data_IF_474819914379
#
_entry.id   IF_474819914379
#
_cell.length_a   1.000
_cell.length_b   1.000
_cell.length_c   1.000
_cell.angle_alpha   90.00
_cell.angle_beta   90.00
_cell.angle_gamma   90.00
#
_symmetry.space_group_name_H-M   'P 1'
#
loop_
_entity.id
_entity.type
_entity.pdbx_description
1 polymer ?
#
# COMPACT_ATOMS: atom_id res chain seq x y z
N UNK A 1 29.72 12.77 8.75
CA UNK A 1 30.06 11.16 7.54
C UNK A 1 30.35 11.89 6.24
N UNK A 2 31.25 10.68 5.33
CA UNK A 2 31.22 10.82 3.79
C UNK A 2 30.27 10.73 3.40
N UNK A 3 29.18 11.01 2.25
CA UNK A 3 28.02 10.63 1.51
C UNK A 3 28.24 9.17 1.68
N UNK A 4 29.16 8.63 0.89
CA UNK A 4 29.12 7.15 0.99
C UNK A 4 28.99 6.19 1.65
N UNK A 5 29.03 6.56 3.02
CA UNK A 5 29.20 5.79 4.22
C UNK A 5 28.09 5.72 5.06
N UNK A 6 26.66 6.61 4.55
CA UNK A 6 25.73 7.05 5.58
C UNK A 6 24.60 5.28 4.67
N UNK A 7 24.70 4.46 5.74
CA UNK A 7 23.17 3.59 5.49
C UNK A 7 21.81 3.88 6.35
N UNK A 8 21.12 4.35 5.18
CA UNK A 8 19.90 5.02 5.52
C UNK A 8 18.76 4.66 6.34
N UNK A 9 18.88 2.90 5.97
CA UNK A 9 18.12 2.06 6.61
C UNK A 9 19.16 2.00 8.41
N UNK A 10 19.75 2.18 9.09
CA UNK A 10 20.56 2.15 10.06
C UNK A 10 20.24 3.21 10.69
N UNK A 11 19.64 4.47 10.32
CA UNK A 11 19.07 5.39 10.90
C UNK A 11 18.17 5.58 11.18
N UNK A 12 17.18 4.19 11.28
CA UNK A 12 16.18 4.53 11.26
C UNK A 12 15.34 2.86 12.21
N UNK A 13 14.32 3.17 13.57
CA UNK A 13 14.05 1.83 13.93
C UNK A 13 13.07 1.29 13.55
N UNK A 14 12.24 1.57 12.52
CA UNK A 14 11.53 0.93 11.59
C UNK A 14 11.89 1.56 10.26
N UNK A 15 11.21 0.53 9.72
CA UNK A 15 11.59 0.81 7.81
C UNK A 15 10.12 1.14 7.10
N UNK A 16 9.80 2.02 6.07
CA UNK A 16 8.99 1.84 4.73
C UNK A 16 7.72 2.20 5.95
N UNK A 17 6.54 2.01 5.52
CA UNK A 17 5.02 1.92 6.13
C UNK A 17 4.81 0.74 6.86
N UNK A 18 5.62 -0.10 7.19
CA UNK A 18 5.94 -1.00 8.30
C UNK A 18 6.23 -0.08 9.84
N UNK A 19 6.53 1.54 9.67
CA UNK A 19 6.47 2.28 10.86
C UNK A 19 5.40 3.24 11.29
N UNK A 20 4.21 2.61 10.31
CA UNK A 20 2.53 3.46 10.50
C UNK A 20 1.86 2.73 12.11
N UNK A 21 1.39 3.78 12.62
CA UNK A 21 0.37 3.66 13.89
C UNK A 21 -0.26 2.48 13.42
N UNK A 22 -0.77 1.50 14.23
CA UNK A 22 -1.03 0.35 13.85
C UNK A 22 -2.92 1.08 13.73
N UNK A 23 -3.46 0.43 12.55
CA UNK A 23 -4.95 0.83 12.43
C UNK A 23 -6.08 0.73 14.10
N UNK A 24 -5.91 -0.59 14.45
CA UNK A 24 -6.77 -0.56 15.86
C UNK A 24 -6.11 0.04 17.09
N UNK A 25 -4.75 0.87 16.97
CA UNK A 25 -4.25 2.52 17.95
C UNK A 25 -4.79 3.41 17.38
N UNK A 26 -4.72 3.73 15.99
CA UNK A 26 -5.31 4.52 15.27
C UNK A 26 -6.81 4.89 15.32
N UNK A 27 -7.16 3.85 15.08
CA UNK A 27 -9.23 3.90 15.41
C UNK A 27 -9.42 4.36 16.99
N UNK A 28 -8.73 3.69 18.07
CA UNK A 28 -8.89 4.29 19.42
C UNK A 28 -8.34 6.13 19.24
N UNK A 29 -7.27 6.41 18.87
CA UNK A 29 -6.76 7.57 18.93
C UNK A 29 -8.01 8.64 18.52
N UNK A 30 -8.93 8.44 17.26
CA UNK A 30 -9.57 9.29 16.89
C UNK A 30 -11.32 8.92 17.06
N UNK A 31 -11.05 7.81 17.90
CA UNK A 31 -12.96 7.84 18.16
C UNK A 31 -13.78 8.52 18.66
N UNK A 32 -13.10 9.43 19.82
CA UNK A 32 -13.75 10.47 20.19
C UNK A 32 -13.58 12.19 19.36
N UNK A 33 -13.09 11.91 18.29
CA UNK A 33 -12.88 13.15 17.70
C UNK A 33 -14.22 13.32 16.84
N UNK A 34 -14.99 14.43 17.41
CA UNK A 34 -15.76 15.09 16.23
C UNK A 34 -15.78 15.56 15.27
N UNK A 35 -15.54 14.37 13.88
CA UNK A 35 -15.51 14.82 12.29
C UNK A 35 -17.00 15.97 12.21
N UNK A 36 -16.42 17.13 11.27
CA UNK A 36 -17.49 18.29 10.93
C UNK A 36 -17.96 17.45 9.92
N UNK A 37 -19.64 17.88 9.52
CA UNK A 37 -20.29 16.79 8.51
C UNK A 37 -19.84 18.24 6.96
N UNK A 38 -19.60 17.72 6.03
CA UNK A 38 -19.30 18.98 5.00
C UNK A 38 -20.47 17.50 3.54
N UNK A 39 -21.15 18.35 2.76
CA UNK A 39 -22.01 17.74 2.28
C UNK A 39 -20.94 17.15 0.64
N UNK A 40 -19.98 18.65 0.30
CA UNK A 40 -18.86 17.95 -0.28
C UNK A 40 -17.24 17.65 -0.08
N UNK A 41 -17.64 16.57 1.10
CA UNK A 41 -16.90 15.78 1.49
C UNK A 41 -17.40 14.30 1.04
N UNK A 42 -16.87 13.83 0.33
CA UNK A 42 -17.78 12.64 -0.69
C UNK A 42 -17.32 11.30 0.25
N UNK A 43 -15.60 11.13 0.59
CA UNK A 43 -14.56 10.22 1.37
C UNK A 43 -13.97 10.91 2.59
N UNK A 44 -14.12 10.95 3.88
CA UNK A 44 -13.37 10.75 4.96
C UNK A 44 -12.41 9.93 5.57
N UNK A 45 -11.79 9.96 6.62
CA UNK A 45 -11.28 8.92 7.67
C UNK A 45 -12.42 7.76 8.18
N UNK A 46 -13.77 8.22 8.10
CA UNK A 46 -14.60 7.35 8.51
C UNK A 46 -14.70 6.22 8.02
N UNK A 47 -14.33 5.82 7.10
CA UNK A 47 -14.48 4.64 6.23
C UNK A 47 -12.89 4.02 5.94
N UNK A 48 -11.69 4.20 6.69
CA UNK A 48 -10.61 3.62 6.00
C UNK A 48 -10.04 3.57 4.36
N UNK A 49 -10.73 4.74 4.15
CA UNK A 49 -10.38 4.83 2.12
C UNK A 49 -8.84 5.32 2.12
N UNK A 50 -8.66 5.44 1.31
CA UNK A 50 -6.71 5.89 0.70
C UNK A 50 -6.08 7.02 0.94
N UNK A 51 -7.29 7.79 0.60
CA UNK A 51 -7.04 9.26 0.01
C UNK A 51 -8.68 10.09 0.70
N UNK A 52 -8.90 11.21 1.26
CA UNK A 52 -9.73 11.91 1.02
C UNK A 52 -10.09 12.72 -0.03
N UNK A 53 -11.42 12.65 -0.10
CA UNK A 53 -12.04 12.98 -1.94
C UNK A 53 -13.04 14.02 -1.35
N UNK A 54 -12.92 15.05 -2.22
CA UNK A 54 -13.56 16.41 -1.62
C UNK A 54 -14.21 17.08 -2.92
N UNK A 55 -15.59 17.40 -2.93
CA UNK A 55 -16.29 18.03 -4.44
C UNK A 55 -15.90 19.46 -4.86
N UNK A 56 -15.60 19.91 -5.55
CA UNK A 56 -15.08 21.18 -6.12
C UNK A 56 -16.38 21.72 -6.93
N UNK A 57 -16.54 20.67 -8.05
CA UNK A 57 -17.60 21.15 -8.81
C UNK A 57 -18.95 19.03 -9.14
N UNK A 58 -19.29 19.54 -10.07
CA UNK A 58 -20.18 18.38 -10.40
C UNK A 58 -19.51 17.00 -11.33
N UNK A 59 -18.63 17.69 -11.79
CA UNK A 59 -17.35 16.80 -12.22
C UNK A 59 -15.55 17.10 -12.30
N UNK A 60 -15.61 17.42 -10.79
CA UNK A 60 -14.44 17.33 -10.50
C UNK A 60 -14.25 17.41 -8.86
N UNK A 61 -13.38 16.24 -8.34
CA UNK A 61 -13.51 16.14 -6.92
C UNK A 61 -12.09 16.25 -6.97
N UNK A 62 -11.67 16.89 -5.52
CA UNK A 62 -9.69 17.23 -4.98
C UNK A 62 -10.00 15.77 -4.31
N UNK A 63 -8.29 15.17 -4.79
CA UNK A 63 -8.34 13.51 -3.71
C UNK A 63 -6.75 14.72 -3.13
N UNK A 64 -6.85 13.66 -1.57
CA UNK A 64 -5.73 14.70 -0.64
C UNK A 64 -5.62 13.37 0.14
N UNK A 65 -4.07 13.67 -0.69
CA UNK A 65 -3.09 12.31 0.83
C UNK A 65 -1.95 12.77 1.41
N UNK A 66 -1.74 12.65 2.52
CA UNK A 66 0.07 12.43 2.80
C UNK A 66 0.56 11.19 3.60
N UNK A 67 1.77 11.05 2.75
CA UNK A 67 2.45 9.67 3.32
C UNK A 67 3.72 10.23 3.35
N UNK A 68 4.51 9.33 4.91
CA UNK A 68 6.16 9.87 4.72
C UNK A 68 6.21 8.72 5.62
N UNK A 69 7.45 8.48 5.64
CA UNK A 69 8.24 7.25 6.47
C UNK A 69 9.39 7.23 6.55
N UNK A 70 10.07 6.66 7.68
CA UNK A 70 11.80 6.78 7.54
C UNK A 70 12.49 5.53 6.40
N UNK A 71 13.92 5.10 6.46
CA UNK A 71 14.40 4.99 4.86
C UNK A 71 13.85 3.35 5.13
N UNK A 72 13.63 2.76 3.70
CA UNK A 72 13.68 1.95 4.07
C UNK A 72 14.52 0.62 2.40
N UNK A 73 15.20 1.70 2.22
CA UNK A 73 16.40 1.67 0.86
C UNK A 73 17.89 2.54 1.32
N UNK A 74 19.02 1.71 1.64
CA UNK A 74 19.98 2.51 1.75
C UNK A 74 20.49 3.56 0.57
N UNK A 75 20.79 3.18 -0.31
CA UNK A 75 20.60 4.32 -1.43
C UNK A 75 19.53 4.97 -1.34
N UNK A 76 20.15 7.10 -1.31
CA UNK A 76 19.14 7.84 -1.10
C UNK A 76 18.23 8.18 -2.15
N UNK A 77 18.61 7.76 -3.60
CA UNK A 77 18.16 8.05 -4.40
C UNK A 77 16.40 7.21 -4.41
N UNK A 78 17.31 5.65 -4.38
CA UNK A 78 16.12 4.84 -4.59
C UNK A 78 14.95 4.90 -2.95
N UNK A 79 15.43 5.81 -2.01
CA UNK A 79 14.59 5.52 -0.75
C UNK A 79 13.90 6.88 -1.19
N UNK A 80 14.12 8.04 -1.81
CA UNK A 80 13.37 8.77 -2.40
C UNK A 80 12.19 8.68 -3.39
N UNK A 81 12.45 7.85 -4.26
CA UNK A 81 11.64 7.10 -5.17
C UNK A 81 10.47 6.61 -4.64
N UNK A 82 10.82 5.68 -3.77
CA UNK A 82 9.76 4.47 -3.60
C UNK A 82 9.01 5.41 -2.41
N UNK A 83 9.61 6.52 -1.69
CA UNK A 83 8.90 7.25 -0.81
C UNK A 83 7.84 8.33 -1.61
N UNK A 84 8.29 8.81 -2.90
CA UNK A 84 6.84 9.44 -3.74
C UNK A 84 6.01 8.15 -4.43
N UNK A 85 6.44 7.41 -4.87
CA UNK A 85 5.75 6.03 -5.53
C UNK A 85 4.85 5.57 -4.62
N UNK A 86 4.74 5.71 -3.31
CA UNK A 86 4.04 5.12 -2.33
C UNK A 86 2.60 6.26 -2.02
N UNK A 87 3.38 8.08 -1.87
CA UNK A 87 2.45 9.04 -1.45
C UNK A 87 1.58 8.90 -2.56
N UNK A 88 1.54 8.74 -3.85
CA UNK A 88 1.16 9.17 -5.42
C UNK A 88 0.00 7.80 -5.24
N UNK A 89 0.32 6.57 -4.97
CA UNK A 89 -0.28 5.36 -4.77
C UNK A 89 -1.79 5.76 -4.47
N UNK A 90 -2.30 6.29 -3.38
CA UNK A 90 -3.48 6.51 -2.51
C UNK A 90 -4.51 7.60 -3.60
N UNK A 91 -3.70 8.33 -4.48
CA UNK A 91 -4.44 8.84 -5.22
C UNK A 91 -4.86 7.95 -6.66
N UNK A 92 -3.99 6.87 -7.10
CA UNK A 92 -4.32 6.18 -7.97
C UNK A 92 -5.52 5.26 -7.26
N UNK A 93 -5.23 4.83 -6.43
CA UNK A 93 -6.34 3.91 -5.89
C UNK A 93 -8.28 4.33 -5.80
N UNK A 94 -7.77 5.23 -5.34
CA UNK A 94 -9.21 6.41 -5.89
C UNK A 94 -9.43 6.96 -7.13
N UNK A 95 -9.12 6.15 -8.40
CA UNK A 95 -9.21 6.16 -9.58
C UNK A 95 -8.98 7.67 -10.31
N UNK A 96 -7.59 8.55 -9.26
CA UNK A 96 -7.84 9.95 -9.54
C UNK A 96 -6.19 10.02 -10.41
N UNK A 97 -5.97 11.33 -10.60
CA UNK A 97 -4.78 11.56 -11.57
C UNK A 97 -3.78 12.67 -10.77
N UNK A 98 -2.82 12.13 -9.87
CA UNK A 98 -2.06 13.24 -9.19
C UNK A 98 -1.72 14.87 -9.89
N UNK A 99 -1.68 15.39 -9.07
CA UNK A 99 -1.59 17.11 -9.99
C UNK A 99 -0.13 18.10 -9.43
N UNK A 100 -0.36 18.00 -7.96
CA UNK A 100 0.61 18.87 -7.48
C UNK A 100 1.35 17.91 -6.30
N UNK A 101 2.57 17.85 -5.85
CA UNK A 101 2.94 17.35 -4.71
C UNK A 101 3.36 18.70 -3.97
N UNK A 102 3.80 18.19 -2.77
CA UNK A 102 4.51 19.29 -1.36
C UNK A 102 5.45 18.12 -0.93
N UNK A 103 6.83 18.51 -0.78
CA UNK A 103 7.38 17.40 -0.02
C UNK A 103 7.16 17.33 1.44
N UNK A 104 7.45 16.75 2.17
CA UNK A 104 7.12 16.16 3.56
C UNK A 104 8.77 15.76 4.35
N UNK A 105 9.96 16.74 4.66
CA UNK A 105 10.87 15.74 4.80
C UNK A 105 11.64 16.24 6.39
N UNK A 106 11.87 15.27 7.06
CA UNK A 106 12.91 15.25 8.27
C UNK A 106 14.41 15.21 8.10
N UNK A 107 15.43 15.61 8.43
CA UNK A 107 16.19 14.61 8.34
C UNK A 107 17.47 15.13 9.37
N UNK A 108 18.41 14.41 9.82
CA UNK A 108 19.34 14.50 10.98
C UNK A 108 20.30 15.95 10.46
N UNK A 109 20.64 16.94 11.51
CA UNK A 109 21.27 18.40 11.22
C UNK A 109 22.55 18.10 10.76
N UNK A 110 23.80 16.95 10.98
CA UNK A 110 24.76 16.79 10.90
C UNK A 110 24.43 15.52 8.64
N UNK A 111 23.50 15.44 8.43
CA UNK A 111 23.51 14.81 7.47
C UNK A 111 23.91 15.24 6.46
N UNK A 112 24.73 14.54 5.25
CA UNK A 112 25.58 15.11 4.31
C UNK A 112 24.24 15.57 3.40
N UNK A 113 24.71 16.77 2.88
CA UNK A 113 23.68 17.76 1.66
C UNK A 113 23.69 17.18 0.31
N UNK A 114 24.71 16.14 0.01
CA UNK A 114 24.79 15.81 -1.18
C UNK A 114 23.14 13.74 -1.02
N UNK A 115 23.37 13.40 0.01
CA UNK A 115 22.30 12.36 0.55
C UNK A 115 20.95 13.54 0.52
N UNK A 116 20.81 14.20 1.04
CA UNK A 116 19.61 14.86 1.33
C UNK A 116 18.84 15.39 -0.43
N UNK A 117 20.53 15.77 -1.38
CA UNK A 117 19.61 15.86 -2.77
C UNK A 117 19.24 14.87 -3.49
N UNK A 118 19.95 13.62 -3.02
CA UNK A 118 19.74 12.27 -3.90
C UNK A 118 18.29 12.20 -3.50
N UNK A 119 17.90 11.47 -2.22
CA UNK A 119 16.89 11.57 -1.99
C UNK A 119 15.84 12.43 -2.14
N UNK A 120 15.77 14.08 -2.63
CA UNK A 120 14.99 14.90 -3.19
C UNK A 120 14.89 14.55 -4.72
N UNK A 121 15.94 14.00 -5.57
CA UNK A 121 16.09 13.96 -6.69
C UNK A 121 15.14 12.69 -7.09
N UNK A 122 15.20 11.31 -6.74
CA UNK A 122 14.46 10.16 -6.58
C UNK A 122 13.20 10.51 -6.37
N UNK A 123 12.56 11.68 -5.31
CA UNK A 123 11.31 12.33 -5.32
C UNK A 123 10.92 12.55 -6.63
N UNK A 124 11.80 13.78 -6.93
CA UNK A 124 11.22 14.59 -8.09
C UNK A 124 11.13 14.27 -9.25
N UNK A 125 12.11 13.04 -9.49
CA UNK A 125 12.05 12.01 -10.71
C UNK A 125 10.44 11.19 -10.97
N UNK A 126 10.08 10.27 -9.70
CA UNK A 126 8.98 10.02 -9.63
C UNK A 126 7.74 10.82 -9.74
N UNK A 127 7.53 11.63 -9.20
CA UNK A 127 6.01 12.85 -9.20
C UNK A 127 6.59 12.91 -10.96
N UNK A 128 7.49 13.27 -11.40
CA UNK A 128 7.74 13.58 -12.55
C UNK A 128 7.04 12.53 -14.02
N UNK A 129 7.11 11.38 -14.18
CA UNK A 129 6.95 9.90 -14.31
C UNK A 129 5.97 10.01 -14.29
N UNK A 130 4.96 10.45 -13.18
CA UNK A 130 3.46 10.57 -12.69
C UNK A 130 2.69 11.40 -13.12
N UNK A 131 3.73 12.25 -13.84
CA UNK A 131 2.69 13.69 -14.55
C UNK A 131 2.51 14.83 -13.96
N UNK A 132 3.23 14.64 -12.67
CA UNK A 132 2.74 15.87 -11.81
C UNK A 132 3.81 16.71 -11.53
N UNK A 133 3.44 17.68 -10.40
CA UNK A 133 4.49 18.38 -10.28
C UNK A 133 5.29 18.77 -9.15
N UNK A 134 6.20 18.96 -7.84
CA UNK A 134 6.28 19.44 -7.00
C UNK A 134 6.39 20.66 -6.60
N UNK A 135 5.61 21.45 -6.26
CA UNK A 135 5.52 22.90 -6.29
C UNK A 135 6.03 23.47 -4.79
N UNK A 136 6.74 22.72 -3.87
CA UNK A 136 7.25 22.94 -2.40
C UNK A 136 6.77 22.46 -1.48
N UNK A 137 7.11 22.23 -0.48
CA UNK A 137 7.16 21.51 0.87
C UNK A 137 7.58 22.11 2.18
N UNK A 138 7.47 21.22 3.16
CA UNK A 138 8.22 21.63 4.53
C UNK A 138 9.15 20.45 4.99
N UNK A 139 10.59 20.98 5.50
CA UNK A 139 11.40 20.20 6.35
C UNK A 139 12.14 20.92 7.37
N UNK A 140 12.21 20.18 8.01
CA UNK A 140 12.65 19.94 9.73
C UNK A 140 13.85 19.32 10.22
N UNK A 141 14.73 19.38 10.91
CA UNK A 141 15.71 18.73 11.58
C UNK A 141 14.92 17.56 12.34
N UNK A 142 15.34 16.82 12.76
CA UNK A 142 15.06 15.44 13.15
C UNK A 142 16.12 13.89 13.54
N UNK A 143 16.32 13.60 14.77
CA UNK A 143 17.01 12.84 14.90
C UNK A 143 17.36 11.74 14.12
N UNK A 144 15.99 11.26 13.41
CA UNK A 144 15.21 10.27 12.25
C UNK A 144 15.56 10.75 10.39
N UNK A 145 15.51 10.10 9.72
CA UNK A 145 15.32 10.99 8.65
C UNK A 145 13.95 9.83 8.18
N UNK A 146 13.33 11.37 7.66
CA UNK A 146 11.87 10.57 6.87
C UNK A 146 11.16 11.71 6.12
N UNK A 147 10.97 10.87 4.75
CA UNK A 147 10.81 11.66 3.92
C UNK A 147 9.21 10.87 3.16
N UNK A 148 8.51 11.93 2.80
CA UNK A 148 7.45 11.40 1.67
C UNK A 148 6.35 12.87 0.83
N UNK A 149 5.54 12.38 0.87
CA UNK A 149 4.80 13.72 0.11
C UNK A 149 3.09 13.93 0.58
N UNK A 150 3.03 15.01 0.27
CA UNK A 150 1.28 15.52 0.30
C UNK A 150 1.07 15.49 -0.68
N UNK A 151 -0.07 14.95 -1.46
CA UNK A 151 -0.26 15.10 -2.85
C UNK A 151 -1.87 15.24 -3.01
N UNK A 152 -1.83 16.27 -4.18
CA UNK A 152 -3.29 16.81 -4.54
C UNK A 152 -3.55 16.06 -5.68
N UNK A 153 -4.86 15.38 -6.17
CA UNK A 153 -5.21 14.81 -7.75
C UNK A 153 -6.76 15.57 -7.40
N UNK A 154 -6.65 14.96 -8.85
CA UNK A 154 -8.40 14.83 -9.19
C UNK A 154 -9.19 14.08 -9.79
N UNK A 155 -10.20 13.51 -9.42
CA UNK A 155 -10.89 12.16 -9.67
C UNK A 155 -12.24 13.01 -10.12
N UNK A 156 -13.10 12.50 -11.35
CA UNK A 156 -14.72 12.64 -11.71
C UNK A 156 -15.44 11.78 -10.29
N UNK A 157 -16.10 12.77 -9.88
CA UNK A 157 -17.03 12.65 -8.60
C UNK A 157 -17.61 10.80 -8.68
N UNK A 158 -17.88 10.93 -9.83
CA UNK A 158 -18.92 9.82 -10.41
C UNK A 158 -17.93 8.75 -10.90
N UNK A 159 -16.99 8.76 -10.87
CA UNK A 159 -15.76 7.64 -11.82
C UNK A 159 -14.66 7.16 -10.53
N UNK A 160 -15.01 7.68 -9.16
CA UNK A 160 -13.89 7.26 -8.00
C UNK A 160 -14.23 5.95 -7.60
N UNK A 161 -13.40 5.43 -7.19
CA UNK A 161 -13.43 4.23 -6.37
C UNK A 161 -13.05 4.61 -4.96
N UNK A 162 -13.92 3.25 -4.35
CA UNK A 162 -13.57 3.56 -2.81
C UNK A 162 -12.98 2.37 -2.53
N UNK A 163 -12.71 1.78 -1.17
CA UNK A 163 -12.79 0.56 -1.12
C UNK A 163 -14.10 -0.57 -0.25
N UNK A 164 -15.16 0.38 -0.63
CA UNK A 164 -16.81 -0.05 0.29
C UNK A 164 -17.34 -0.27 -0.87
N UNK A 165 -17.09 -0.15 -1.77
CA UNK A 165 -17.91 -0.47 -3.72
C UNK A 165 -17.80 -2.00 -4.14
N UNK A 166 -17.29 -3.16 -3.08
CA UNK A 166 -17.13 -4.45 -3.41
C UNK A 166 -18.66 -4.63 -3.55
N UNK A 167 -18.74 -5.41 -4.34
CA UNK A 167 -19.79 -6.50 -4.37
C UNK A 167 -19.54 -8.18 -4.12
N UNK A 168 -20.82 -8.58 -3.64
CA UNK A 168 -20.63 -9.83 -3.86
C UNK A 168 -20.52 -11.17 -4.95
N UNK A 169 -19.53 -11.79 -5.27
CA UNK A 169 -18.98 -12.51 -6.86
C UNK A 169 -17.46 -11.57 -7.29
N UNK A 170 -17.63 -10.58 -6.70
CA UNK A 170 -16.23 -9.82 -7.32
C UNK A 170 -14.82 -10.68 -7.35
N UNK A 171 -13.99 -11.08 -8.11
CA UNK A 171 -12.82 -11.79 -8.45
C UNK A 171 -12.36 -10.47 -7.86
N UNK A 172 -10.69 -10.60 -7.06
CA UNK A 172 -9.83 -10.14 -6.42
C UNK A 172 -8.39 -9.95 -7.43
N UNK A 173 -8.06 -9.17 -7.94
CA UNK A 173 -7.15 -9.17 -8.53
C UNK A 173 -5.70 -8.07 -7.71
N UNK A 174 -4.48 -8.86 -7.60
CA UNK A 174 -3.02 -7.93 -6.77
C UNK A 174 -2.30 -7.73 -7.80
N UNK A 175 -2.33 -6.42 -8.18
CA UNK A 175 -1.16 -6.47 -8.98
C UNK A 175 0.23 -5.76 -9.00
N UNK A 176 1.04 -6.28 -7.68
CA UNK A 176 2.50 -6.39 -7.64
C UNK A 176 2.31 -7.55 -6.66
N UNK A 177 3.78 -8.10 -6.96
CA UNK A 177 4.16 -9.37 -5.77
C UNK A 177 4.10 -8.69 -4.58
N UNK A 178 4.07 -9.78 -3.44
CA UNK A 178 4.07 -9.43 -1.76
C UNK A 178 5.61 -10.07 -1.34
N UNK A 179 5.70 -9.94 -0.21
CA UNK A 179 6.76 -10.09 0.21
C UNK A 179 8.21 -8.84 0.72
N UNK A 180 7.82 -7.54 0.34
CA UNK A 180 8.91 -6.04 0.61
C UNK A 180 8.96 -6.29 2.30
N UNK A 181 7.96 -6.76 3.26
CA UNK A 181 8.45 -6.32 4.65
C UNK A 181 9.06 -7.80 5.43
N UNK A 182 9.17 -9.01 4.51
CA UNK A 182 10.26 -9.83 5.10
C UNK A 182 11.36 -9.88 4.13
N UNK A 183 11.56 -9.11 3.02
CA UNK A 183 12.76 -8.62 2.10
C UNK A 183 13.69 -8.05 2.82
N UNK A 184 12.60 -6.70 3.34
CA UNK A 184 13.65 -5.65 3.78
C UNK A 184 14.07 -5.82 5.40
N UNK A 185 12.80 -6.88 6.06
CA UNK A 185 13.72 -6.96 7.57
C UNK A 185 14.92 -8.22 7.07
N UNK A 186 14.85 -9.19 6.14
CA UNK A 186 16.34 -10.08 6.32
C UNK A 186 17.62 -9.11 5.48
N UNK A 187 17.25 -8.16 4.90
CA UNK A 187 17.91 -6.89 4.80
C UNK A 187 18.93 -6.77 5.77
N UNK A 188 18.21 -6.11 7.22
CA UNK A 188 18.60 -5.64 8.55
C UNK A 188 19.35 -6.58 8.63
N UNK A 189 18.91 -8.28 8.51
CA UNK A 189 19.58 -9.00 9.00
C UNK A 189 20.62 -9.54 8.39
N UNK A 190 21.03 -9.28 7.13
CA UNK A 190 22.28 -9.75 6.22
C UNK A 190 21.59 -10.85 5.57
N UNK A 191 20.86 -11.08 5.71
CA UNK A 191 20.05 -12.44 5.05
C UNK A 191 19.62 -12.07 3.57
N UNK A 192 19.15 -11.48 2.94
CA UNK A 192 18.52 -11.28 1.69
C UNK A 192 19.71 -11.20 0.84
N UNK A 193 19.50 -11.97 -0.44
CA UNK A 193 20.11 -12.18 -1.82
C UNK A 193 19.95 -10.58 -2.25
N UNK A 194 20.82 -10.09 -3.11
CA UNK A 194 21.51 -9.25 -4.15
C UNK A 194 19.90 -8.84 -4.82
N UNK A 195 19.38 -9.91 -5.68
CA UNK A 195 18.60 -10.23 -6.61
C UNK A 195 17.01 -10.05 -6.05
N UNK A 196 17.42 -10.40 -4.69
CA UNK A 196 15.65 -10.47 -3.68
C UNK A 196 15.69 -8.93 -3.75
N UNK A 197 16.25 -8.10 -3.04
CA UNK A 197 16.49 -6.50 -2.43
C UNK A 197 16.40 -5.90 -3.78
N UNK A 198 17.34 -6.18 -4.99
CA UNK A 198 17.00 -5.47 -6.32
C UNK A 198 15.44 -5.78 -7.10
N UNK A 199 14.78 -6.86 -6.32
CA UNK A 199 13.81 -7.11 -6.91
C UNK A 199 12.48 -6.22 -6.18
N UNK A 200 12.62 -6.03 -4.44
CA UNK A 200 11.67 -5.74 -3.87
C UNK A 200 11.76 -3.58 -4.21
N UNK A 201 12.98 -3.34 -4.79
CA UNK A 201 13.43 -1.77 -4.76
C UNK A 201 12.59 -1.73 -5.96
N UNK A 202 13.06 -2.46 -7.06
CA UNK A 202 11.95 -1.99 -8.52
C UNK A 202 10.46 -2.40 -8.02
N UNK A 203 9.65 -2.98 -7.28
CA UNK A 203 8.42 -3.39 -7.21
C UNK A 203 8.13 -2.06 -6.59
N UNK A 204 8.97 -1.90 -5.26
CA UNK A 204 8.58 -0.67 -4.46
C UNK A 204 8.50 0.72 -5.25
N UNK A 205 9.35 1.14 -6.18
CA UNK A 205 9.68 2.32 -7.54
C UNK A 205 8.58 2.25 -8.27
N UNK A 206 7.86 1.25 -8.73
CA UNK A 206 7.19 1.34 -10.21
C UNK A 206 5.89 1.81 -9.54
N UNK A 207 5.37 2.72 -10.26
CA UNK A 207 3.67 3.68 -10.44
C UNK A 207 2.47 2.68 -10.08
N UNK A 208 1.92 2.72 -9.14
CA UNK A 208 0.61 2.30 -9.78
C UNK A 208 0.01 2.84 -10.38
N UNK A 209 0.04 3.91 -11.48
CA UNK A 209 -0.44 4.73 -12.10
C UNK A 209 -0.85 3.57 -13.67
N UNK A 210 0.50 2.56 -13.39
CA UNK A 210 0.14 1.87 -15.03
C UNK A 210 -1.20 0.91 -14.70
N UNK A 211 -1.28 0.40 -13.92
CA UNK A 211 -2.37 -0.50 -13.27
C UNK A 211 -4.10 0.35 -13.03
N UNK A 212 -3.67 1.84 -12.75
CA UNK A 212 -4.44 2.44 -12.65
C UNK A 212 -5.44 2.76 -14.12
N UNK A 213 -4.09 3.53 -14.50
CA UNK A 213 -4.44 3.64 -16.38
C UNK A 213 -5.24 2.32 -17.06
N UNK A 214 -5.52 1.26 -17.05
CA UNK A 214 -5.53 0.35 -17.39
C UNK A 214 -7.20 -0.19 -16.74
N UNK A 215 -7.64 0.21 -15.74
CA UNK A 215 -8.63 -0.55 -14.75
C UNK A 215 -9.35 0.09 -14.96
N UNK A 216 -9.36 1.79 -15.56
CA UNK A 216 -10.40 2.05 -15.62
C UNK A 216 -11.77 2.00 -16.88
N UNK A 217 -10.84 1.39 -17.22
CA UNK A 217 -11.77 0.85 -18.80
C UNK A 217 -12.90 -0.62 -18.27
N UNK A 218 -12.49 -1.27 -17.32
CA UNK A 218 -13.41 -2.05 -16.94
C UNK A 218 -14.49 -1.72 -15.64
N UNK A 219 -15.48 -2.66 -15.43
CA UNK A 219 -16.35 -3.13 -14.64
C UNK A 219 -15.42 -3.28 -12.96
N UNK A 220 -14.95 -2.13 -12.76
CA UNK A 220 -14.28 -1.94 -11.38
C UNK A 220 -15.38 -1.49 -10.45
N UNK A 221 -15.64 -1.94 -9.48
CA UNK A 221 -16.37 -1.73 -7.78
C UNK A 221 -15.83 -1.31 -6.77
N UNK A 222 -14.55 -2.12 -6.39
CA UNK A 222 -13.40 -1.48 -5.59
C UNK A 222 -12.01 -1.37 -5.43
N UNK A 223 -11.26 -0.62 -4.85
CA UNK A 223 -10.27 -0.68 -4.89
C UNK A 223 -9.05 -0.19 -3.78
N UNK A 224 -8.34 -0.58 -3.46
CA UNK A 224 -7.39 -0.07 -2.54
C UNK A 224 -5.99 -0.25 -2.75
N UNK A 225 -4.85 0.17 -2.43
CA UNK A 225 -3.70 -0.12 -2.44
C UNK A 225 -2.94 -1.19 -1.48
N UNK A 226 -2.04 -2.08 -1.45
CA UNK A 226 -1.70 -2.60 -0.42
C UNK A 226 -0.18 -2.24 0.03
N UNK A 227 -0.70 -1.90 1.36
CA UNK A 227 0.45 -0.90 1.86
C UNK A 227 0.54 -1.32 3.70
N UNK A 228 0.83 -0.60 4.51
CA UNK A 228 1.28 -1.19 6.02
C UNK A 228 0.44 -1.80 6.58
N UNK A 229 -0.90 -1.71 6.39
CA UNK A 229 -1.38 -2.74 7.12
C UNK A 229 -1.92 -3.96 6.57
N UNK A 230 -1.25 -4.39 5.04
CA UNK A 230 -1.04 -5.60 4.68
C UNK A 230 -2.02 -6.37 4.19
N UNK A 231 -1.76 -7.07 2.81
CA UNK A 231 -3.11 -7.73 2.20
C UNK A 231 -4.20 -8.30 3.52
N UNK A 232 -3.98 -8.46 4.22
CA UNK A 232 -5.34 -9.17 5.23
C UNK A 232 -5.52 -7.66 5.92
N UNK A 233 -5.17 -6.65 6.26
CA UNK A 233 -5.57 -5.53 6.93
C UNK A 233 -6.82 -4.82 5.84
N UNK A 234 -5.93 -4.55 4.79
CA UNK A 234 -6.81 -3.67 3.46
C UNK A 234 -7.67 -4.69 2.90
N UNK A 235 -7.94 -5.52 2.72
CA UNK A 235 -8.95 -6.83 2.29
C UNK A 235 -9.90 -6.62 3.42
N UNK A 236 -9.71 -6.71 4.56
CA UNK A 236 -10.86 -6.18 5.86
C UNK A 236 -11.04 -5.46 6.06
N UNK A 237 -10.81 -4.00 5.73
CA UNK A 237 -11.00 -2.57 5.80
C UNK A 237 -12.35 -2.79 4.52
N UNK A 238 -11.75 -3.46 3.13
CA UNK A 238 -13.00 -4.15 1.84
C UNK A 238 -13.91 -4.55 2.38
N UNK A 239 -13.78 -5.31 3.32
CA UNK A 239 -14.82 -6.26 3.64
C UNK A 239 -15.75 -5.28 4.50
N UNK A 240 -15.08 -5.03 5.63
CA UNK A 240 -16.12 -4.21 6.58
C UNK A 240 -17.15 -3.32 5.95
N UNK A 241 -16.25 -2.43 5.20
CA UNK A 241 -16.90 -1.14 3.89
C UNK A 241 -17.73 -1.20 3.62
N UNK A 242 -17.58 -2.67 2.88
CA UNK A 242 -19.20 -3.24 1.69
C UNK A 242 -19.86 -3.92 2.66
N UNK A 243 -19.91 -4.47 3.64
CA UNK A 243 -20.50 -5.35 4.83
C UNK A 243 -20.45 -6.98 4.08
N UNK A 244 -19.32 -7.25 3.25
CA UNK A 244 -19.15 -8.90 2.61
C UNK A 244 -17.99 -9.62 3.78
N UNK A 245 -17.51 -10.33 2.84
CA UNK A 245 -16.62 -11.46 3.55
C UNK A 245 -15.63 -11.77 1.92
N UNK A 246 -14.48 -12.33 1.88
CA UNK A 246 -13.66 -12.70 1.05
C UNK A 246 -13.21 -14.17 1.08
N UNK A 247 -12.97 -15.12 0.23
CA UNK A 247 -11.90 -15.95 0.11
C UNK A 247 -10.56 -15.59 -0.55
N UNK A 248 -10.07 -15.69 -0.32
CA UNK A 248 -7.86 -15.86 -0.66
C UNK A 248 -7.69 -17.22 -0.87
N UNK A 249 -7.03 -17.25 -2.18
CA UNK A 249 -5.94 -18.27 -2.19
C UNK A 249 -4.82 -18.20 -1.90
N UNK A 250 -3.89 -18.58 -1.04
CA UNK A 250 -2.82 -18.32 -0.18
C UNK A 250 -1.41 -18.46 -1.42
N UNK A 251 -1.95 -19.28 -2.56
CA UNK A 251 -0.86 -19.41 -3.85
C UNK A 251 -1.81 -18.55 -4.85
N UNK A 252 -2.21 -17.90 -4.67
CA UNK A 252 -3.09 -16.85 -5.70
C UNK A 252 -1.91 -15.92 -5.84
N UNK A 253 -1.48 -15.00 -4.86
CA UNK A 253 -0.58 -13.86 -4.96
C UNK A 253 1.31 -14.67 -5.36
N UNK A 254 1.29 -13.40 -6.70
CA UNK A 254 3.25 -13.57 -6.83
C UNK A 254 3.86 -12.90 -5.24
N UNK A 255 5.01 -13.84 -5.16
CA UNK A 255 5.76 -13.19 -4.16
C UNK A 255 7.32 -12.86 -4.71
N UNK A 256 8.01 -11.75 -4.50
CA UNK A 256 8.72 -11.30 -5.15
C UNK A 256 10.44 -12.27 -4.80
N UNK A 257 9.94 -13.38 -4.19
CA UNK A 257 10.98 -14.79 -3.91
C UNK A 257 10.59 -15.85 -3.16
N UNK A 258 10.59 -17.01 -3.56
CA UNK A 258 10.12 -18.21 -2.95
C UNK A 258 10.80 -18.38 -1.49
N UNK A 259 11.64 -17.61 -1.08
CA UNK A 259 12.51 -17.46 -0.30
C UNK A 259 11.95 -16.53 1.30
N UNK A 260 11.04 -15.86 0.97
CA UNK A 260 10.60 -15.27 1.47
C UNK A 260 9.26 -15.97 2.97
N UNK A 261 9.17 -17.01 2.15
CA UNK A 261 8.15 -18.39 3.15
C UNK A 261 9.32 -19.13 4.16
N UNK A 262 10.89 -19.61 4.06
CA UNK A 262 11.79 -19.63 4.45
C UNK A 262 11.70 -18.46 5.46
N UNK A 263 12.13 -17.21 5.24
CA UNK A 263 12.37 -16.45 5.90
C UNK A 263 11.26 -16.64 7.02
N UNK A 264 10.10 -16.35 6.56
CA UNK A 264 9.12 -16.07 7.67
C UNK A 264 9.42 -17.37 8.54
N UNK A 265 9.81 -18.63 8.30
CA UNK A 265 9.62 -19.85 9.35
C UNK A 265 10.77 -19.62 10.18
N UNK A 266 11.94 -18.82 9.92
CA UNK A 266 13.00 -18.76 10.67
C UNK A 266 12.71 -17.65 11.75
N UNK A 267 11.68 -16.95 11.49
CA UNK A 267 10.81 -15.58 12.23
C UNK A 267 11.45 -14.55 11.42
N UNK A 268 12.15 -14.16 10.49
CA UNK A 268 12.72 -12.98 9.55
C UNK A 268 11.47 -11.93 9.22
N UNK A 269 10.98 -11.49 10.17
CA UNK A 269 9.15 -11.02 9.95
C UNK A 269 9.36 -9.32 10.78
N UNK A 270 8.92 -8.42 10.05
CA UNK A 270 8.81 -7.17 10.48
C UNK A 270 7.74 -6.79 11.20
N UNK A 271 8.26 -6.26 13.14
CA UNK A 271 7.25 -5.67 13.59
C UNK A 271 5.69 -5.41 13.36
N UNK A 272 5.65 -4.66 12.33
CA UNK A 272 4.42 -4.55 11.92
C UNK A 272 3.69 -5.52 11.65
N UNK A 273 4.39 -7.04 11.23
CA UNK A 273 3.39 -8.19 10.51
C UNK A 273 2.85 -8.52 12.33
N UNK A 274 3.31 -8.51 13.76
CA UNK A 274 2.51 -8.63 14.28
C UNK A 274 1.29 -7.71 14.85
N UNK A 275 1.43 -6.70 14.53
CA UNK A 275 0.76 -5.91 15.06
C UNK A 275 -0.63 -5.65 14.13
N UNK A 276 -0.44 -5.53 12.86
CA UNK A 276 -1.17 -6.60 11.76
C UNK A 276 -2.37 -7.87 11.97
N UNK A 277 -1.51 -8.66 12.46
CA UNK A 277 -1.98 -9.70 12.79
C UNK A 277 -2.93 -9.95 13.84
N UNK A 278 -2.43 -9.17 15.54
CA UNK A 278 -3.29 -8.91 16.54
C UNK A 278 -4.56 -8.35 16.07
N UNK A 279 -4.50 -7.22 14.91
CA UNK A 279 -5.53 -6.53 14.69
C UNK A 279 -6.76 -7.29 13.79
N UNK A 280 -6.26 -7.83 12.99
CA UNK A 280 -7.46 -8.62 11.87
C UNK A 280 -7.51 -9.94 12.35
N UNK A 281 -6.16 -10.69 12.76
CA UNK A 281 -6.45 -12.33 12.55
C UNK A 281 -7.88 -13.07 13.58
N UNK A 282 -8.44 -12.60 14.25
CA UNK A 282 -9.49 -12.61 14.63
C UNK A 282 -10.72 -12.62 13.54
N UNK A 283 -10.49 -12.15 12.55
CA UNK A 283 -11.92 -12.02 11.11
C UNK A 283 -11.23 -12.90 10.40
N UNK A 284 -10.14 -13.80 10.19
CA UNK A 284 -9.51 -14.27 9.86
C UNK A 284 -9.43 -16.21 9.98
N UNK A 285 -10.57 -16.41 8.90
CA UNK A 285 -9.78 -18.40 9.29
C UNK A 285 -9.04 -18.71 8.40
N UNK A 286 -7.97 -19.38 8.96
CA UNK A 286 -6.68 -20.41 8.03
C UNK A 286 -6.68 -21.60 8.69
N UNK A 287 -7.46 -22.24 9.04
CA UNK A 287 -7.99 -24.00 9.15
C UNK A 287 -6.87 -24.65 7.76
N UNK A 288 -5.53 -25.56 8.32
CA UNK A 288 -4.81 -26.31 7.93
C UNK A 288 -3.58 -25.47 7.04
N UNK A 289 -3.80 -24.28 7.17
CA UNK A 289 -2.85 -23.31 5.81
C UNK A 289 -1.28 -23.23 6.84
N UNK A 290 -0.36 -23.42 6.32
CA UNK A 290 1.16 -23.32 6.89
C UNK A 290 1.46 -22.04 7.38
N UNK A 291 1.97 -21.90 9.05
CA UNK A 291 1.70 -20.17 9.43
C UNK A 291 2.38 -19.39 8.85
N UNK A 292 3.72 -19.66 7.90
CA UNK A 292 5.04 -19.01 7.31
C UNK A 292 4.24 -18.35 6.14
N UNK A 293 3.12 -18.91 5.86
CA UNK A 293 2.13 -18.65 4.63
C UNK A 293 1.15 -17.41 5.11
N UNK A 294 0.52 -17.56 6.28
CA UNK A 294 -0.59 -16.76 6.72
C UNK A 294 0.28 -15.52 7.19
N UNK A 295 1.69 -15.73 8.19
CA UNK A 295 2.42 -14.54 8.18
C UNK A 295 2.48 -13.58 7.26
N UNK A 296 3.33 -14.20 5.87
CA UNK A 296 3.67 -13.65 5.11
C UNK A 296 2.44 -12.41 4.08
N UNK A 297 1.19 -12.94 4.52
CA UNK A 297 -0.27 -12.24 4.12
C UNK A 297 -0.47 -10.90 4.74
N UNK A 298 0.23 -11.46 6.27
CA UNK A 298 -0.14 -10.17 7.19
C UNK A 298 1.61 -9.48 7.44
N UNK A 299 2.36 -9.20 6.71
CA UNK A 299 3.22 -8.40 6.26
C UNK A 299 3.16 -7.35 5.99
N UNK A 300 3.49 -6.39 6.74
CA UNK A 300 3.22 -4.75 6.03
C UNK A 300 4.26 -4.83 4.10
N UNK A 301 3.26 -3.86 3.03
CA UNK A 301 4.13 -3.83 2.08
C UNK A 301 4.40 -2.38 2.15
N UNK A 302 5.44 -1.88 1.50
CA UNK A 302 5.44 -0.42 1.08
C UNK A 302 5.66 -0.09 -0.13
N UNK A 303 4.60 0.46 -0.60
CA UNK A 303 4.67 0.85 -2.44
C UNK A 303 3.95 -0.05 -2.96
N UNK A 304 3.30 -1.45 -2.31
CA UNK A 304 2.75 -2.13 -2.80
C UNK A 304 1.32 -2.22 -4.13
N UNK A 305 0.59 -3.35 -4.34
CA UNK A 305 0.00 -3.31 -5.70
C UNK A 305 -1.22 -2.79 -5.60
N UNK A 306 -1.91 -2.14 -6.10
CA UNK A 306 -3.38 -2.09 -6.02
C UNK A 306 -4.09 -3.71 -6.13
N UNK A 307 -4.96 -3.54 -4.43
CA UNK A 307 -6.14 -4.81 -4.94
C UNK A 307 -7.06 -4.05 -5.42
N UNK A 308 -7.32 -4.67 -6.43
CA UNK A 308 -8.62 -4.22 -7.02
C UNK A 308 -10.03 -5.57 -7.19
N UNK A 309 -10.98 -5.29 -7.31
CA UNK A 309 -12.59 -6.13 -6.60
C UNK A 309 -13.02 -5.65 -8.42
N UNK A 310 -13.11 -6.42 -8.98
CA UNK A 310 -13.59 -6.33 -10.32
C UNK A 310 -14.93 -7.41 -10.86
N UNK A 311 -15.53 -7.11 -11.45
CA UNK A 311 -16.90 -8.00 -11.99
C UNK A 311 -16.31 -9.12 -12.50
N UNK A 312 -16.71 -10.14 -12.18
CA UNK A 312 -16.50 -11.66 -12.98
C UNK A 312 -16.58 -11.83 -14.12
N UNK A 313 -17.38 -11.21 -14.93
CA UNK A 313 -17.33 -11.10 -16.73
C UNK A 313 -16.33 -10.14 -17.02
N UNK A 314 -16.26 -9.48 -16.50
CA UNK A 314 -14.49 -8.78 -16.76
C UNK A 314 -13.22 -8.77 -16.21
N UNK A 315 -13.41 -9.66 -15.10
CA UNK A 315 -11.91 -10.24 -14.98
C UNK A 315 -10.93 -11.10 -15.13
N UNK A 316 -10.98 -11.93 -16.44
CA UNK A 316 -10.16 -12.53 -17.28
C UNK A 316 -9.24 -11.18 -18.63
N UNK A 317 -10.39 -10.67 -18.82
CA UNK A 317 -9.76 -9.23 -19.46
C UNK A 317 -8.97 -8.33 -19.22
N UNK A 318 -9.26 -8.08 -17.64
CA UNK A 318 -8.93 -6.76 -17.20
C UNK A 318 -7.51 -7.55 -16.73
N UNK A 319 -7.44 -8.96 -16.34
CA UNK A 319 -5.99 -9.24 -15.87
C UNK A 319 -5.03 -9.50 -17.46
N UNK A 320 -5.66 -10.43 -18.16
CA UNK A 320 -5.07 -9.96 -19.22
C UNK A 320 -4.27 -9.12 -19.76
N UNK A 321 -5.23 -7.84 -19.58
CA UNK A 321 -4.67 -6.18 -20.06
C UNK A 321 -3.77 -5.94 -18.80
N UNK A 322 -3.89 -6.49 -17.61
CA UNK A 322 -2.71 -6.30 -16.71
C UNK A 322 -1.13 -6.61 -16.73
N UNK A 323 -1.55 -8.27 -17.17
CA UNK A 323 -0.33 -9.34 -17.54
C UNK A 323 0.10 -8.73 -18.89
N UNK A 324 -0.17 -7.83 -19.57
CA UNK A 324 0.56 -7.54 -20.96
C UNK A 324 0.99 -6.16 -21.13
N UNK A 325 1.34 -5.56 -19.86
CA UNK A 325 1.62 -4.21 -19.38
C UNK A 325 3.08 -4.98 -18.44
N UNK A 326 4.45 -4.24 -19.25
CA UNK A 326 5.24 -4.92 -18.71
C UNK A 326 5.81 -4.41 -17.18
N UNK A 327 4.96 -3.11 -16.57
CA UNK A 327 4.52 -2.89 -15.36
C UNK A 327 4.05 -3.11 -14.30
N UNK A 328 3.24 -3.96 -14.50
CA UNK A 328 2.00 -4.79 -13.75
C UNK A 328 1.86 -6.07 -14.21
N UNK A 329 3.41 -6.78 -14.80
CA UNK A 329 3.15 -7.98 -14.82
C UNK A 329 3.28 -9.46 -14.02
N UNK A 330 3.10 -8.36 -12.86
CA UNK A 330 3.08 -9.74 -11.54
C UNK A 330 1.34 -10.05 -10.92
N UNK A 331 0.43 -9.26 -11.70
CA UNK A 331 -0.71 -8.89 -11.35
C UNK A 331 -1.33 -10.30 -11.63
N UNK A 332 -2.18 -10.92 -10.56
CA UNK A 332 -2.77 -12.15 -10.21
C UNK A 332 -3.99 -12.20 -9.71
N UNK A 333 -5.05 -12.70 -10.06
CA UNK A 333 -6.13 -13.58 -9.76
C UNK A 333 -6.37 -14.05 -7.75
N UNK A 334 -6.32 -13.04 -7.00
CA UNK A 334 -5.94 -13.66 -5.44
C UNK A 334 -7.11 -14.02 -4.64
N UNK A 335 -8.24 -14.01 -4.99
CA UNK A 335 -9.49 -14.61 -4.62
C UNK A 335 -10.64 -13.62 -5.01
N UNK A 336 -11.55 -13.95 -4.04
CA UNK A 336 -12.95 -13.07 -4.61
C UNK A 336 -13.83 -12.82 -3.20
N UNK A 337 -14.49 -11.63 -3.55
CA UNK A 337 -16.21 -11.56 -2.54
C UNK A 337 -16.78 -12.23 -2.06
N UNK A 338 -17.25 -12.68 -1.05
CA UNK A 338 -18.16 -12.89 -0.97
C UNK A 338 -19.22 -12.64 -0.11
N UNK A 339 -20.72 -13.25 -0.01
CA UNK A 339 -21.29 -13.04 1.33
C UNK A 339 -21.07 -12.92 2.36
N UNK A 340 -21.58 -12.19 3.78
CA UNK A 340 -21.32 -12.17 4.37
C UNK A 340 -22.29 -12.76 5.24
N UNK A 341 -21.94 -13.77 6.21
CA UNK A 341 -23.14 -15.05 7.03
C UNK A 341 -22.57 -14.81 8.40
N UNK A 342 -23.80 -13.48 9.14
CA UNK A 342 -23.22 -13.15 10.68
C UNK A 342 -23.75 -14.13 11.27
N UNK A 343 -24.20 -15.06 11.10
CA UNK A 343 -24.84 -16.47 11.35
C UNK A 343 -24.20 -17.08 13.06
N UNK A 344 -23.02 -16.55 13.36
CA UNK A 344 -22.47 -16.88 14.56
C UNK A 344 -21.49 -16.09 14.86
N UNK A 345 -21.27 -15.46 16.94
CA UNK A 345 -20.54 -14.03 17.33
C UNK A 345 -19.21 -14.41 17.28
N UNK A 346 -18.30 -15.52 16.24
CA UNK A 346 -17.31 -15.81 15.45
C UNK A 346 -17.29 -15.73 13.81
N UNK A 347 -18.05 -15.23 13.51
CA UNK A 347 -18.05 -15.02 11.96
C UNK A 347 -17.01 -14.33 11.07
N UNK A 348 -16.08 -15.45 10.54
CA UNK A 348 -14.95 -14.26 10.12
C UNK A 348 -15.45 -13.55 8.69
N UNK A 349 -14.48 -12.55 8.31
CA UNK A 349 -14.70 -11.95 6.75
C UNK A 349 -13.76 -12.45 6.47
N UNK A 350 -12.85 -12.97 6.47
CA UNK A 350 -11.97 -13.63 5.20
C UNK A 350 -11.56 -15.56 5.57
N UNK A 351 -11.45 -15.84 4.51
CA UNK A 351 -11.67 -17.20 4.59
C UNK A 351 -10.39 -17.61 3.75
N UNK A 352 -8.77 -18.32 4.06
CA UNK A 352 -7.72 -18.67 3.44
C UNK A 352 -7.94 -20.05 3.19
N UNK A 353 -7.93 -19.94 1.67
CA UNK A 353 -7.67 -21.41 1.10
C UNK A 353 -6.19 -21.95 0.22
N UNK A 354 -6.00 -23.34 0.44
CA UNK A 354 -4.65 -23.62 -0.48
C UNK A 354 -5.22 -24.27 -1.72
N UNK A 355 -5.19 -24.27 -3.25
CA UNK A 355 -5.52 -24.93 -4.14
C UNK A 355 -4.11 -25.70 -4.39
#
# INVERSE_FOLDING_TARGET
MAAKDVKLTKLAECAGCGAKVGAGELAKLLSDIKVRKDPNLLVGFDKADDAAVYKVTDDIALVETIDFFPPIADDPYTYGAIAAANALSDVYAMGGEPKVALNVMAVPEDMPSEVVHEILRGGYDKVYEAGANIVGGHSIYDSEPKYGLAVSGFVNPLKMYTNSGAHAGDVLILTKALGVGVITTAVKANMAATEEVDAAERSMMTLNRYARDIMVDFDVHAVTDVTGFSLMGHLLEMCQGADLAAEINVDGPEFLSPHVFELARLGILPAGMYRNRRYAEKYVEATGIARERVDVLFCPETSGGLLIAVAPEDSDALLSALCADAQVSFARVVGRMTEYEESTQDAKRIKLVQE
#
